data_IF_509270722124
#
_entry.id   IF_509270722124
#
_cell.length_a   1.000
_cell.length_b   1.000
_cell.length_c   1.000
_cell.angle_alpha   90.00
_cell.angle_beta   90.00
_cell.angle_gamma   90.00
#
_symmetry.space_group_name_H-M   'P 1'
#
loop_
_entity.id
_entity.type
_entity.pdbx_description
1 polymer ?
#
# COMPACT_ATOMS: atom_id res chain seq x y z
N UNK A 1 12.15 22.08 5.12
CA UNK A 1 10.72 22.63 4.93
C UNK A 1 10.45 21.46 4.00
N UNK A 2 11.32 21.04 2.53
CA UNK A 2 10.75 20.31 1.65
C UNK A 2 10.34 19.00 1.97
N UNK A 3 11.14 17.84 3.09
CA UNK A 3 11.10 16.75 3.51
C UNK A 3 9.64 16.62 4.41
N UNK A 4 9.26 17.76 5.33
CA UNK A 4 8.07 17.15 5.88
C UNK A 4 6.60 17.46 4.81
N UNK A 5 6.64 18.57 3.69
CA UNK A 5 5.67 18.51 2.73
C UNK A 5 5.49 17.12 1.97
N UNK A 6 6.60 16.33 1.36
CA UNK A 6 6.87 15.43 0.74
C UNK A 6 5.92 14.31 1.74
N UNK A 7 6.39 14.22 3.00
CA UNK A 7 6.10 13.07 3.74
C UNK A 7 4.66 12.96 4.39
N UNK A 8 4.08 14.44 4.07
CA UNK A 8 2.48 14.62 4.69
C UNK A 8 1.94 13.74 3.33
N UNK A 9 2.49 14.64 2.35
CA UNK A 9 1.94 14.23 0.79
C UNK A 9 1.73 13.12 0.31
N UNK A 10 3.36 12.08 1.03
CA UNK A 10 3.20 10.36 0.89
C UNK A 10 2.48 9.79 1.85
N UNK A 11 2.24 10.15 2.91
CA UNK A 11 1.05 9.66 4.14
C UNK A 11 0.13 9.83 3.47
N UNK A 12 -0.78 11.10 2.85
CA UNK A 12 -2.00 11.24 2.52
C UNK A 12 -2.37 10.39 1.41
N UNK A 13 -1.28 10.29 0.07
CA UNK A 13 -1.67 9.25 -0.94
C UNK A 13 -1.43 7.51 -0.44
N UNK A 14 -0.84 7.68 0.66
CA UNK A 14 -0.94 6.13 1.18
C UNK A 14 -1.95 5.62 1.89
N UNK A 15 -2.65 6.90 2.45
CA UNK A 15 -4.52 6.45 3.23
C UNK A 15 -4.92 6.23 1.54
N UNK A 16 -5.05 7.16 0.90
CA UNK A 16 -6.39 7.20 -0.55
C UNK A 16 -6.06 6.11 -0.87
N UNK A 17 -5.11 5.65 -1.48
CA UNK A 17 -4.51 4.05 -1.77
C UNK A 17 -5.29 2.88 -0.98
N UNK A 18 -4.68 3.22 0.42
CA UNK A 18 -5.87 2.14 1.59
C UNK A 18 -7.13 2.28 0.79
N UNK A 19 -8.05 3.34 1.12
CA UNK A 19 -9.29 3.63 1.06
C UNK A 19 -9.80 3.05 0.14
N UNK A 20 -8.85 3.74 -1.11
CA UNK A 20 -9.23 2.82 -2.61
C UNK A 20 -9.59 1.21 -2.92
N UNK A 21 -7.99 0.83 -2.16
CA UNK A 21 -8.13 -0.78 -1.81
C UNK A 21 -9.08 -1.68 -1.71
N UNK A 22 -9.50 -1.22 -0.12
CA UNK A 22 -10.67 -1.70 0.25
C UNK A 22 -12.45 -1.74 -0.66
N UNK A 23 -12.38 0.13 -0.79
CA UNK A 23 -13.18 0.23 -1.68
C UNK A 23 -13.65 -0.74 -3.24
N UNK A 24 -12.55 -0.89 -3.83
CA UNK A 24 -12.22 -1.94 -5.10
C UNK A 24 -12.55 -3.32 -4.70
N UNK A 25 -12.08 -3.53 -3.27
CA UNK A 25 -12.86 -4.97 -3.11
C UNK A 25 -13.67 -5.43 -2.45
N UNK A 26 -14.05 -4.61 -1.57
CA UNK A 26 -15.58 -4.62 -1.21
C UNK A 26 -16.60 -4.28 -2.34
N UNK A 27 -16.59 -3.95 -3.48
CA UNK A 27 -17.50 -2.95 -4.24
C UNK A 27 -17.49 -4.66 -5.23
N UNK A 28 -16.14 -5.48 -5.28
CA UNK A 28 -15.79 -7.10 -5.86
C UNK A 28 -16.91 -8.12 -5.40
N UNK A 29 -16.63 -7.80 -3.85
CA UNK A 29 -17.91 -8.63 -2.94
C UNK A 29 -19.02 -8.35 -3.07
N UNK A 30 -19.71 -7.29 -3.37
CA UNK A 30 -21.08 -7.03 -3.28
C UNK A 30 -21.56 -7.23 -4.79
N UNK A 31 -21.19 -6.84 -5.69
CA UNK A 31 -22.04 -6.78 -6.90
C UNK A 31 -21.10 -6.67 -8.26
N UNK A 32 -19.72 -5.99 -7.77
CA UNK A 32 -19.34 -5.04 -9.33
C UNK A 32 -19.25 -4.20 -9.93
N UNK A 33 -20.25 -3.74 -9.47
CA UNK A 33 -21.04 -2.42 -10.55
C UNK A 33 -20.06 -1.13 -10.34
N UNK A 34 -19.56 -0.91 -8.78
CA UNK A 34 -18.57 0.02 -8.79
C UNK A 34 -16.91 -0.29 -9.15
N UNK A 35 -17.12 -1.34 -9.18
CA UNK A 35 -15.77 -1.63 -9.99
C UNK A 35 -15.52 -1.58 -11.49
N UNK A 36 -16.71 -1.88 -11.96
CA UNK A 36 -16.66 -1.32 -13.24
C UNK A 36 -16.77 -0.07 -13.72
N UNK A 37 -16.41 0.96 -12.66
CA UNK A 37 -16.68 2.55 -13.13
C UNK A 37 -15.06 2.65 -13.06
N UNK A 38 -14.70 3.08 -14.56
CA UNK A 38 -13.30 3.30 -15.30
C UNK A 38 -12.86 4.41 -14.41
N UNK A 39 -13.45 5.68 -13.85
CA UNK A 39 -12.85 6.63 -12.92
C UNK A 39 -12.00 5.85 -11.38
N UNK A 40 -12.87 5.25 -10.95
CA UNK A 40 -12.25 4.55 -9.71
C UNK A 40 -11.50 3.81 -9.77
N UNK A 41 -11.10 2.91 -11.10
CA UNK A 41 -10.44 2.25 -10.99
C UNK A 41 -9.05 3.09 -11.67
N UNK A 42 -8.97 3.98 -12.47
CA UNK A 42 -7.96 4.97 -13.25
C UNK A 42 -7.50 5.46 -11.77
N UNK A 43 -8.19 6.16 -11.52
CA UNK A 43 -8.18 7.30 -9.95
C UNK A 43 -6.89 6.46 -9.18
N UNK A 44 -7.50 5.04 -8.66
CA UNK A 44 -6.74 3.89 -8.07
C UNK A 44 -5.20 4.08 -8.86
N UNK A 45 -5.06 3.53 -10.08
CA UNK A 45 -3.64 3.16 -9.96
C UNK A 45 -2.77 4.64 -10.03
N UNK A 46 -3.56 5.78 -10.55
CA UNK A 46 -2.55 7.34 -10.56
C UNK A 46 -2.18 7.52 -9.10
N UNK A 47 -3.17 7.08 -8.26
CA UNK A 47 -2.68 7.26 -6.73
C UNK A 47 -1.40 6.61 -6.17
N UNK A 48 -1.80 5.00 -6.82
CA UNK A 48 -1.21 3.86 -6.39
C UNK A 48 0.73 4.58 -7.00
N UNK A 49 0.75 4.37 -8.00
CA UNK A 49 1.99 5.42 -8.63
C UNK A 49 2.08 6.88 -7.79
N UNK A 50 1.79 7.64 -7.34
CA UNK A 50 2.25 8.98 -6.90
C UNK A 50 2.72 8.64 -5.50
N UNK A 51 1.80 7.41 -5.04
CA UNK A 51 2.48 6.56 -3.86
C UNK A 51 3.84 6.39 -3.63
N UNK A 52 4.43 5.55 -5.14
CA UNK A 52 5.39 4.63 -5.19
C UNK A 52 6.61 5.98 -5.61
N UNK A 53 6.16 7.09 -6.34
CA UNK A 53 6.78 8.24 -6.91
C UNK A 53 7.65 8.99 -5.33
N UNK A 54 6.23 9.11 -4.38
CA UNK A 54 6.88 9.92 -3.59
C UNK A 54 7.49 9.57 -2.31
N UNK A 55 7.10 7.84 -2.04
CA UNK A 55 8.23 7.09 -1.37
C UNK A 55 9.78 7.56 -1.92
N UNK A 56 10.09 7.17 -3.26
CA UNK A 56 10.99 7.06 -3.73
C UNK A 56 11.55 8.98 -3.31
N UNK A 57 11.30 9.76 -3.97
CA UNK A 57 11.24 11.02 -3.28
C UNK A 57 11.60 11.29 -2.49
N UNK A 58 11.10 10.68 -0.94
CA UNK A 58 11.63 10.28 0.11
C UNK A 58 12.80 10.21 0.54
N UNK A 59 13.16 8.78 -0.18
CA UNK A 59 14.76 8.14 -0.04
C UNK A 59 15.31 8.97 -0.49
N UNK A 60 15.19 9.61 -1.27
CA UNK A 60 16.34 10.74 -1.97
C UNK A 60 16.47 12.11 -0.90
N UNK A 61 15.40 13.02 -1.12
CA UNK A 61 15.46 13.69 -0.23
C UNK A 61 16.12 13.55 1.40
N UNK A 62 15.70 12.83 2.04
CA UNK A 62 16.29 12.23 3.21
C UNK A 62 17.87 11.54 3.46
N UNK A 63 18.62 11.18 1.83
CA UNK A 63 19.46 10.84 1.73
C UNK A 63 20.11 9.49 2.38
N UNK A 64 18.68 8.55 2.69
CA UNK A 64 18.50 7.28 3.44
C UNK A 64 18.73 6.48 2.22
N UNK A 65 19.57 5.32 2.81
CA UNK A 65 19.51 3.85 1.96
C UNK A 65 18.75 3.00 2.48
N UNK A 66 18.18 2.34 1.58
CA UNK A 66 17.09 1.53 2.09
C UNK A 66 17.87 0.29 2.62
N UNK A 67 18.99 -0.19 2.16
CA UNK A 67 19.75 -1.52 2.59
C UNK A 67 20.42 -1.48 3.65
N UNK A 68 20.39 -0.17 4.49
CA UNK A 68 21.40 0.37 5.51
C UNK A 68 20.22 0.25 6.66
N UNK A 69 19.38 -0.17 6.40
CA UNK A 69 17.91 0.64 7.51
C UNK A 69 17.35 -0.86 7.19
N UNK A 70 17.40 -1.64 8.24
CA UNK A 70 16.68 -3.06 8.45
C UNK A 70 15.11 -2.76 8.73
N UNK A 71 14.59 -1.45 9.45
CA UNK A 71 13.14 -1.34 9.15
C UNK A 71 12.47 -1.19 8.01
N UNK A 72 12.85 -0.08 6.87
CA UNK A 72 13.08 0.52 5.44
C UNK A 72 13.60 -0.67 4.30
N UNK A 73 14.18 -1.64 4.59
CA UNK A 73 14.38 -2.93 3.99
C UNK A 73 12.84 -3.80 4.38
N UNK A 74 12.60 -4.18 5.65
CA UNK A 74 11.56 -4.42 5.58
C UNK A 74 10.28 -4.32 5.12
N UNK A 75 10.34 -2.68 5.09
CA UNK A 75 8.93 -1.79 5.05
C UNK A 75 8.32 -2.31 3.43
N UNK A 76 10.07 -2.05 2.58
CA UNK A 76 9.89 -2.52 1.15
C UNK A 76 9.23 -3.98 0.53
N UNK A 77 9.78 -5.14 1.47
CA UNK A 77 9.42 -6.58 1.07
C UNK A 77 7.69 -6.38 1.99
N UNK A 78 7.13 -6.01 2.88
CA UNK A 78 5.93 -5.63 3.16
C UNK A 78 5.11 -5.12 1.87
N UNK A 79 5.11 -4.13 1.40
CA UNK A 79 4.90 -3.46 0.16
C UNK A 79 4.70 -4.19 -1.24
N UNK A 80 5.57 -4.85 -1.27
CA UNK A 80 5.32 -5.49 -2.61
C UNK A 80 4.75 -6.71 -2.09
N UNK A 81 4.90 -7.78 -0.57
CA UNK A 81 4.29 -8.62 -0.31
C UNK A 81 2.63 -8.08 -0.47
N UNK A 82 2.14 -6.51 0.19
CA UNK A 82 0.62 -6.23 0.20
C UNK A 82 0.08 -6.16 -1.86
N UNK A 83 1.23 -5.58 -2.50
CA UNK A 83 0.48 -5.33 -3.79
C UNK A 83 0.83 -6.76 -4.74
N UNK A 84 1.15 -7.78 -3.92
CA UNK A 84 0.75 -9.50 -4.65
C UNK A 84 -0.16 -9.84 -3.96
N UNK A 85 -0.43 -9.74 -3.00
CA UNK A 85 -1.70 -10.10 -2.10
C UNK A 85 -2.61 -9.24 -2.96
N UNK A 86 -2.98 -8.14 -2.94
CA UNK A 86 -3.90 -7.56 -3.81
C UNK A 86 -4.15 -7.72 -5.32
N UNK A 87 -3.28 -8.47 -5.96
CA UNK A 87 -3.53 -9.11 -7.20
C UNK A 87 -4.60 -10.21 -7.25
N UNK A 88 -3.86 -11.10 -5.74
CA UNK A 88 -4.44 -12.14 -5.41
C UNK A 88 -5.79 -12.40 -5.23
N UNK A 89 -6.14 -11.16 -4.19
CA UNK A 89 -8.24 -10.67 -4.45
C UNK A 89 -8.47 -10.53 -5.17
N UNK A 90 -7.87 -9.36 -6.65
CA UNK A 90 -8.54 -9.22 -7.57
C UNK A 90 -8.52 -10.50 -8.35
N UNK A 91 -7.43 -11.23 -8.59
CA UNK A 91 -8.07 -12.42 -9.67
C UNK A 91 -8.48 -13.54 -8.99
N UNK A 92 -8.83 -14.07 -7.64
CA UNK A 92 -9.53 -14.79 -7.25
C UNK A 92 -10.80 -14.37 -7.62
N UNK A 93 -11.50 -16.01 -7.83
CA UNK A 93 -12.83 -16.36 -7.69
C UNK A 93 -13.68 -16.70 -6.34
N UNK A 94 -12.69 -17.42 -5.91
CA UNK A 94 -12.90 -18.24 -4.56
C UNK A 94 -13.20 -17.30 -3.67
N UNK A 95 -14.27 -17.45 -3.21
CA UNK A 95 -14.51 -15.86 -1.34
C UNK A 95 -13.38 -16.48 -0.34
N UNK A 96 -13.10 -18.14 -0.39
CA UNK A 96 -12.27 -18.55 1.09
C UNK A 96 -11.05 -17.65 0.79
N UNK A 97 -10.53 -18.02 -0.71
CA UNK A 97 -9.05 -17.40 -1.19
C UNK A 97 -9.34 -15.82 -1.08
N UNK A 98 -10.13 -15.25 -1.68
CA UNK A 98 -10.46 -13.69 -1.53
C UNK A 98 -10.36 -13.19 0.09
N UNK A 99 -10.80 -13.65 1.21
CA UNK A 99 -11.30 -13.43 2.50
C UNK A 99 -9.42 -13.65 3.16
N UNK A 100 -8.78 -14.89 2.77
CA UNK A 100 -7.71 -15.07 2.73
C UNK A 100 -6.31 -14.13 2.93
N UNK A 101 -6.43 -13.92 1.54
CA UNK A 101 -5.41 -12.79 0.74
C UNK A 101 -5.71 -10.57 1.41
N UNK A 102 -7.28 -10.15 1.22
CA UNK A 102 -7.35 -9.58 2.04
C UNK A 102 -6.89 -9.77 3.82
N UNK A 103 -7.07 -10.43 4.13
CA UNK A 103 -6.78 -10.28 5.84
C UNK A 103 -5.29 -10.45 5.89
N UNK A 104 -4.75 -11.28 4.98
CA UNK A 104 -2.54 -10.88 5.01
C UNK A 104 -2.74 -9.60 4.35
N UNK A 105 -3.27 -8.90 3.12
CA UNK A 105 -3.14 -7.63 2.92
C UNK A 105 -3.06 -6.39 3.92
N UNK A 106 -4.36 -6.74 4.64
CA UNK A 106 -4.84 -5.86 6.40
C UNK A 106 -3.47 -6.12 6.99
N UNK A 107 -3.15 -7.26 7.56
CA UNK A 107 -1.47 -7.75 8.44
C UNK A 107 -0.42 -6.83 7.48
N UNK A 108 -0.20 -6.83 6.51
CA UNK A 108 0.95 -6.01 5.85
C UNK A 108 0.34 -4.36 6.32
N UNK A 109 -0.46 -4.23 5.48
CA UNK A 109 -0.82 -2.90 5.96
C UNK A 109 -0.19 -1.88 7.13
N UNK A 110 -1.14 -2.83 8.49
CA UNK A 110 -0.86 -2.31 10.02
C UNK A 110 0.59 -2.80 10.30
N UNK A 111 1.65 -3.98 9.64
CA UNK A 111 3.05 -3.76 9.89
C UNK A 111 3.61 -2.77 9.15
N UNK A 112 3.54 -2.28 8.23
CA UNK A 112 4.12 -0.95 7.31
C UNK A 112 3.86 0.08 8.39
N UNK A 113 2.55 0.52 8.68
CA UNK A 113 2.39 1.60 9.51
C UNK A 113 2.88 1.44 10.81
N UNK A 114 3.16 0.08 11.43
CA UNK A 114 3.91 -0.09 12.35
C UNK A 114 5.45 0.60 12.43
N UNK A 115 6.33 -0.09 11.20
CA UNK A 115 7.34 0.53 10.90
C UNK A 115 7.51 1.47 10.70
N UNK A 116 6.96 2.22 9.96
CA UNK A 116 6.44 3.69 9.85
C UNK A 116 6.76 4.25 11.27
N UNK A 117 5.95 4.13 12.36
CA UNK A 117 6.09 4.93 13.49
C UNK A 117 7.27 4.55 14.25
N UNK A 118 7.16 3.08 14.60
CA UNK A 118 8.69 2.49 15.61
C UNK A 118 10.20 3.35 15.23
N UNK A 119 10.05 2.84 13.55
CA UNK A 119 11.52 3.45 12.73
C UNK A 119 12.37 2.38 13.21
N UNK A 120 11.58 1.31 14.28
CA UNK A 120 12.76 -0.18 14.37
C UNK A 120 11.90 -1.07 13.81
N UNK A 121 13.05 -2.14 13.11
CA UNK A 121 13.14 -3.57 12.72
C UNK A 121 11.95 -4.33 13.60
N UNK A 122 11.55 -5.20 13.02
CA UNK A 122 11.05 -6.46 13.73
C UNK A 122 11.63 -7.41 13.53
N UNK A 123 12.48 -7.77 11.84
CA UNK A 123 12.94 -9.58 12.12
C UNK A 123 14.55 -9.41 11.75
N UNK A 124 14.94 -8.00 11.52
CA UNK A 124 16.34 -7.51 11.05
C UNK A 124 16.89 -6.69 11.88
#
# INVERSE_FOLDING_TARGET
>A
MEYIAIKHTHVMFALLSIILFYTRTVSRFMSGKLASNKLVFIGSHIIDTLLLVSAVALLVVASMNPLQQPWLTEKIVLVVAYIGLGFVVAKSTQFKTQVIALTAATISLLLIGYLAGSKASFLL
#
